data_IF_657249085804
#
_entry.id   IF_657249085804
#
_cell.length_a   1.000
_cell.length_b   1.000
_cell.length_c   1.000
_cell.angle_alpha   90.00
_cell.angle_beta   90.00
_cell.angle_gamma   90.00
#
_symmetry.space_group_name_H-M   'P 1'
#
loop_
_entity.id
_entity.type
_entity.pdbx_description
1 polymer ?
#
# COMPACT_ATOMS: atom_id res chain seq x y z
N UNK A 1 -28.60 -4.76 0.72
CA UNK A 1 -27.95 -3.11 1.00
C UNK A 1 -26.71 -3.49 0.27
N UNK A 2 -26.41 -2.15 0.28
CA UNK A 2 -24.78 -1.45 -1.14
C UNK A 2 -24.09 -2.53 -0.60
N UNK A 3 -23.32 -2.85 -1.55
CA UNK A 3 -21.75 -3.51 -1.44
C UNK A 3 -20.70 -2.20 -1.14
N UNK A 4 -19.50 -2.34 0.00
CA UNK A 4 -18.68 -1.35 -0.30
C UNK A 4 -18.36 -0.89 -1.81
N UNK A 5 -17.98 -1.93 -2.31
CA UNK A 5 -17.56 -1.45 -4.20
C UNK A 5 -18.87 -0.29 -4.55
N UNK A 6 -20.04 -0.30 -4.31
CA UNK A 6 -21.10 0.20 -4.93
C UNK A 6 -21.43 1.24 -3.93
N UNK A 7 -20.96 1.91 -2.72
CA UNK A 7 -20.86 3.01 -2.12
C UNK A 7 -19.80 3.51 -2.29
N UNK A 8 -18.32 3.39 -3.04
CA UNK A 8 -16.89 3.70 -3.33
C UNK A 8 -17.47 4.45 -4.69
N UNK A 9 -18.24 3.71 -5.63
CA UNK A 9 -18.85 4.16 -6.86
C UNK A 9 -19.37 5.37 -6.54
N UNK A 10 -20.36 5.27 -5.93
CA UNK A 10 -21.61 6.07 -5.94
C UNK A 10 -21.03 7.27 -5.18
N UNK A 11 -19.86 7.35 -4.26
CA UNK A 11 -18.92 8.29 -3.84
C UNK A 11 -18.10 8.94 -5.05
N UNK A 12 -17.55 8.25 -5.54
CA UNK A 12 -16.52 8.60 -6.60
C UNK A 12 -17.71 8.77 -8.25
N UNK A 13 -18.95 9.62 -7.78
CA UNK A 13 -19.90 10.34 -8.78
C UNK A 13 -19.91 9.49 -10.12
N UNK A 14 -19.76 7.84 -10.06
CA UNK A 14 -20.07 6.89 -10.94
C UNK A 14 -21.36 6.37 -11.14
N UNK A 15 -22.18 6.87 -12.05
CA UNK A 15 -23.77 6.11 -11.93
C UNK A 15 -23.59 4.53 -11.73
N UNK A 16 -24.35 4.06 -10.75
CA UNK A 16 -24.55 2.79 -10.35
C UNK A 16 -25.82 2.38 -11.54
N UNK A 17 -25.30 1.95 -12.69
CA UNK A 17 -26.08 0.77 -13.69
C UNK A 17 -27.33 0.42 -12.54
N UNK A 18 -28.28 0.79 -12.80
CA UNK A 18 -29.49 0.36 -12.15
C UNK A 18 -29.77 -0.66 -13.00
N UNK A 19 -29.95 -2.01 -12.82
CA UNK A 19 -30.44 -2.92 -13.61
C UNK A 19 -31.84 -2.77 -13.52
N UNK A 20 -32.48 -3.15 -14.50
CA UNK A 20 -34.25 -2.70 -15.04
C UNK A 20 -34.84 -2.56 -14.61
N UNK A 21 -35.16 -1.47 -13.56
CA UNK A 21 -35.77 -0.41 -12.66
C UNK A 21 -37.53 -1.29 -13.12
N UNK A 22 -38.07 -1.90 -12.36
CA UNK A 22 -39.13 -2.01 -12.16
C UNK A 22 -39.72 -1.32 -10.70
N UNK A 23 -40.17 0.23 -10.69
CA UNK A 23 -40.36 0.69 -9.92
C UNK A 23 -40.63 2.01 -10.07
N UNK A 24 -41.44 2.88 -9.10
CA UNK A 24 -41.47 4.22 -9.69
C UNK A 24 -40.25 5.19 -8.90
N UNK A 25 -40.52 6.11 -10.36
CA UNK A 25 -39.28 7.25 -10.05
C UNK A 25 -39.14 8.03 -8.73
N UNK A 26 -39.40 8.29 -8.14
CA UNK A 26 -39.72 9.08 -6.98
C UNK A 26 -38.64 8.73 -5.23
N UNK A 27 -37.77 7.01 -5.50
CA UNK A 27 -37.05 7.17 -4.12
C UNK A 27 -35.37 7.19 -4.71
N UNK A 28 -34.97 6.95 -6.10
CA UNK A 28 -33.66 6.97 -6.28
C UNK A 28 -32.90 8.68 -6.08
N UNK A 29 -33.87 9.66 -6.18
CA UNK A 29 -33.55 11.14 -5.45
C UNK A 29 -33.31 11.54 -4.39
N UNK A 30 -33.48 10.63 -3.50
CA UNK A 30 -33.11 11.07 -1.92
C UNK A 30 -31.57 10.46 -1.32
N UNK A 31 -31.17 9.28 -2.59
CA UNK A 31 -29.42 9.01 -1.82
C UNK A 31 -28.79 10.19 -2.43
N UNK A 32 -29.06 10.34 -3.57
CA UNK A 32 -27.67 10.99 -4.44
C UNK A 32 -27.40 12.67 -3.44
N UNK A 33 -27.54 12.39 -2.64
CA UNK A 33 -26.66 13.96 -1.66
C UNK A 33 -25.99 12.86 -0.40
N UNK A 34 -25.31 12.06 -0.81
CA UNK A 34 -24.24 11.42 0.69
C UNK A 34 -23.53 12.50 0.87
N UNK A 35 -23.19 13.37 1.97
CA UNK A 35 -22.44 14.56 2.38
C UNK A 35 -21.24 13.85 2.72
N UNK A 36 -20.55 13.53 2.18
CA UNK A 36 -19.18 13.22 2.88
C UNK A 36 -18.82 14.22 3.51
N UNK A 37 -18.21 13.65 4.86
CA UNK A 37 -17.54 13.84 5.88
C UNK A 37 -16.08 15.10 5.53
N UNK A 38 -15.52 16.12 6.48
CA UNK A 38 -14.16 16.81 5.98
C UNK A 38 -13.45 15.42 5.47
N UNK A 39 -13.28 14.61 6.13
CA UNK A 39 -11.95 13.49 6.37
C UNK A 39 -12.30 12.97 4.68
N UNK A 40 -13.73 12.28 4.28
CA UNK A 40 -13.84 11.56 3.41
C UNK A 40 -14.21 12.59 2.00
N UNK A 41 -13.99 13.67 1.67
CA UNK A 41 -14.29 14.46 1.19
C UNK A 41 -12.53 15.04 0.38
N UNK A 42 -12.12 15.34 1.88
CA UNK A 42 -10.31 15.04 1.33
C UNK A 42 -9.59 13.61 1.12
N UNK A 43 -10.20 12.32 1.50
CA UNK A 43 -9.42 11.30 0.60
C UNK A 43 -10.05 11.70 -0.76
N UNK A 44 -11.59 11.04 -1.11
CA UNK A 44 -11.49 11.74 -2.89
C UNK A 44 -11.45 12.64 -3.24
N UNK A 45 -11.16 13.64 -3.09
CA UNK A 45 -10.14 14.58 -3.44
C UNK A 45 -9.40 14.18 -3.95
N UNK A 46 -8.11 13.45 -3.34
CA UNK A 46 -7.10 12.28 -3.79
C UNK A 46 -7.54 11.20 -4.62
N UNK A 47 -8.28 11.35 -4.68
CA UNK A 47 -8.99 9.87 -5.92
C UNK A 47 -9.59 10.31 -7.21
N UNK A 48 -9.43 11.63 -7.66
CA UNK A 48 -10.38 12.39 -8.64
C UNK A 48 -9.16 13.21 -9.64
N UNK A 49 -8.29 12.92 -9.05
CA UNK A 49 -7.14 13.67 -10.12
C UNK A 49 -5.37 13.59 -9.35
N UNK A 50 -4.56 14.07 -10.00
CA UNK A 50 -3.60 14.12 -10.07
C UNK A 50 -2.95 15.05 -9.11
N UNK A 51 -3.86 16.10 -9.11
CA UNK A 51 -3.50 17.23 -8.63
C UNK A 51 -3.97 17.52 -6.89
N UNK A 52 -5.18 16.25 -6.63
CA UNK A 52 -6.15 16.29 -5.22
C UNK A 52 -4.72 14.74 -4.75
N UNK A 53 -3.85 14.29 -5.24
CA UNK A 53 -3.10 13.36 -4.39
C UNK A 53 -2.00 14.59 -3.68
N UNK A 54 -1.87 14.71 -2.43
CA UNK A 54 -0.72 15.84 -1.89
C UNK A 54 0.42 15.21 -2.55
N UNK A 55 1.27 16.48 -2.79
CA UNK A 55 2.70 15.99 -3.12
C UNK A 55 3.29 14.88 -1.56
N UNK A 56 3.50 14.10 -1.85
CA UNK A 56 4.84 12.62 -1.07
C UNK A 56 5.96 13.90 -2.06
N UNK A 57 6.79 14.36 -1.37
CA UNK A 57 7.84 14.49 -1.36
C UNK A 57 8.93 13.15 -1.40
N UNK A 58 9.48 13.12 -2.85
CA UNK A 58 10.26 11.87 -2.51
C UNK A 58 10.86 11.61 -1.27
N UNK A 59 10.97 10.11 -0.94
CA UNK A 59 11.50 10.02 0.47
C UNK A 59 12.95 9.95 -0.10
N UNK A 60 13.37 10.59 1.45
CA UNK A 60 14.79 11.00 1.80
C UNK A 60 15.49 9.35 1.82
N UNK A 61 16.44 9.08 1.31
CA UNK A 61 17.65 7.93 1.37
C UNK A 61 17.10 7.27 0.22
N UNK A 62 15.95 7.21 -0.46
CA UNK A 62 15.69 6.57 -1.84
C UNK A 62 17.37 6.28 -2.88
N UNK A 63 17.95 5.88 -3.04
CA UNK A 63 19.25 5.57 -4.18
C UNK A 63 18.92 5.96 -5.53
N UNK A 64 17.76 6.04 -5.96
CA UNK A 64 17.63 6.92 -7.60
C UNK A 64 16.27 8.06 -7.83
N UNK A 65 16.18 8.42 -8.91
CA UNK A 65 15.16 9.35 -9.18
C UNK A 65 13.94 8.40 -9.54
N UNK A 66 12.78 9.03 -8.98
CA UNK A 66 11.55 7.91 -9.86
C UNK A 66 11.20 8.87 -10.83
N UNK A 67 11.29 8.38 -12.06
CA UNK A 67 10.20 8.66 -13.29
C UNK A 67 8.72 8.96 -13.02
N UNK A 68 8.40 10.24 -13.68
CA UNK A 68 6.78 10.90 -13.39
C UNK A 68 5.61 9.90 -12.75
N UNK A 69 5.52 9.20 -13.76
CA UNK A 69 4.45 8.02 -13.64
C UNK A 69 4.80 7.04 -12.07
N UNK A 70 6.00 6.65 -12.08
CA UNK A 70 6.16 6.17 -11.15
C UNK A 70 5.63 7.17 -9.19
N UNK A 71 6.39 8.38 -9.39
CA UNK A 71 5.92 9.31 -8.73
C UNK A 71 4.45 9.30 -8.07
N UNK A 72 3.73 9.50 -9.23
CA UNK A 72 1.84 9.57 -9.14
C UNK A 72 1.98 8.06 -8.25
N UNK A 73 2.39 6.46 -8.87
CA UNK A 73 2.47 5.55 -8.46
C UNK A 73 2.48 5.43 -7.07
N UNK A 74 3.18 5.53 -6.27
CA UNK A 74 3.81 5.88 -5.07
C UNK A 74 2.72 7.12 -4.34
N UNK A 75 2.45 8.11 -4.50
CA UNK A 75 1.24 8.75 -3.80
C UNK A 75 -0.33 8.30 -3.96
N UNK A 76 -0.10 7.37 -4.88
CA UNK A 76 -1.36 6.63 -4.86
C UNK A 76 -1.15 5.55 -3.91
N UNK A 77 0.06 4.52 -3.72
CA UNK A 77 -0.39 3.53 -2.92
C UNK A 77 0.04 4.26 -1.40
N UNK A 78 0.24 5.16 -1.69
CA UNK A 78 0.57 6.12 0.32
C UNK A 78 -1.04 6.84 0.25
N UNK A 79 -1.77 7.00 -0.87
CA UNK A 79 -3.16 7.56 -0.03
C UNK A 79 -4.02 6.62 0.16
N UNK A 80 -3.75 5.19 -0.33
CA UNK A 80 -4.43 4.09 0.07
C UNK A 80 -4.35 3.31 1.26
N UNK A 81 -2.66 3.08 1.58
CA UNK A 81 -2.16 2.84 2.71
C UNK A 81 -2.36 3.50 4.00
N UNK A 82 -2.93 5.29 3.79
CA UNK A 82 -3.43 5.82 4.81
C UNK A 82 -5.03 5.72 5.04
N UNK A 83 -5.82 5.34 3.96
CA UNK A 83 -7.17 5.40 4.13
C UNK A 83 -7.46 3.80 4.77
N UNK A 84 -6.05 2.79 5.08
CA UNK A 84 -6.59 1.46 5.48
C UNK A 84 -6.82 0.77 3.99
N UNK A 85 -7.18 1.13 3.03
CA UNK A 85 -7.48 0.14 1.70
C UNK A 85 -6.56 -0.58 1.52
N UNK A 86 -6.55 -1.62 0.60
CA UNK A 86 -5.66 -2.45 -0.05
C UNK A 86 -5.19 -2.04 -1.13
N UNK A 87 -3.93 -1.75 -1.82
CA UNK A 87 -4.26 -1.57 -3.54
C UNK A 87 -3.41 -2.87 -4.01
N UNK A 88 -3.50 -2.66 -5.64
CA UNK A 88 -3.01 -3.49 -7.03
C UNK A 88 -2.11 -2.37 -7.55
N UNK A 89 -0.78 -2.95 -7.69
CA UNK A 89 0.15 -2.03 -8.46
C UNK A 89 0.70 -2.87 -10.11
N UNK A 90 -0.57 -2.54 -11.04
CA UNK A 90 -0.46 -3.39 -11.72
C UNK A 90 0.16 -2.79 -13.14
N UNK A 91 1.36 -2.74 -13.16
CA UNK A 91 2.24 -2.04 -13.77
C UNK A 91 2.75 -3.30 -14.85
N UNK A 92 3.14 -3.12 -16.21
CA UNK A 92 3.86 -3.87 -16.99
C UNK A 92 5.05 -4.31 -16.29
N UNK A 93 5.94 -5.48 -16.88
CA UNK A 93 6.86 -5.67 -16.12
C UNK A 93 7.90 -4.95 -16.51
N UNK A 94 9.23 -4.57 -15.58
CA UNK A 94 10.55 -4.09 -16.01
C UNK A 94 9.92 -2.47 -15.55
N UNK A 95 8.41 -2.04 -15.32
CA UNK A 95 8.28 -0.27 -15.04
C UNK A 95 8.73 -0.15 -13.82
N UNK A 96 9.56 -0.59 -12.99
CA UNK A 96 10.20 -0.61 -11.76
C UNK A 96 8.58 -0.56 -10.73
N UNK A 97 8.22 -1.59 -10.55
CA UNK A 97 7.00 -1.72 -9.56
C UNK A 97 7.76 -1.59 -7.46
N UNK A 98 9.18 -2.70 -8.05
CA UNK A 98 9.63 -2.74 -6.68
C UNK A 98 10.47 -1.07 -6.23
N UNK A 99 11.05 -0.47 -6.94
CA UNK A 99 11.14 1.00 -6.60
C UNK A 99 10.17 1.71 -5.95
N UNK A 100 9.22 1.49 -7.01
CA UNK A 100 7.89 2.29 -5.80
C UNK A 100 7.07 1.98 -4.64
N UNK A 101 7.31 0.36 -4.33
CA UNK A 101 7.16 -0.42 -3.13
C UNK A 101 8.37 -0.03 -1.83
N UNK A 102 9.92 0.64 -2.38
CA UNK A 102 10.50 0.37 -1.35
C UNK A 102 10.47 2.38 -1.17
N UNK A 103 10.58 3.12 -2.14
CA UNK A 103 9.49 4.65 -1.63
C UNK A 103 8.87 4.64 -0.99
N UNK A 104 7.16 3.92 -1.19
CA UNK A 104 6.29 3.60 0.13
C UNK A 104 7.22 3.19 1.54
N UNK A 105 7.87 2.25 1.37
CA UNK A 105 8.25 1.85 2.85
C UNK A 105 9.16 3.25 3.23
N UNK A 106 10.25 4.03 2.41
CA UNK A 106 10.93 4.63 2.56
C UNK A 106 9.89 6.06 3.47
N UNK A 107 9.06 5.92 2.65
CA UNK A 107 8.45 7.92 2.96
C UNK A 107 7.08 6.99 4.36
N UNK A 108 6.81 5.57 5.14
CA UNK A 108 6.70 5.25 5.63
C UNK A 108 7.29 5.29 7.31
N UNK A 109 8.60 4.85 6.77
CA UNK A 109 10.18 5.11 7.77
C UNK A 109 9.78 6.32 8.42
N UNK A 110 9.74 7.41 7.38
CA UNK A 110 10.20 9.05 7.53
C UNK A 110 8.91 9.50 8.90
N UNK A 111 7.55 8.54 8.35
CA UNK A 111 6.54 9.66 9.63
C UNK A 111 7.04 9.63 10.86
N UNK A 112 6.76 10.59 11.81
CA UNK A 112 6.86 11.38 12.63
C UNK A 112 6.61 10.31 14.24
N UNK A 113 5.37 9.54 13.88
CA UNK A 113 4.17 9.01 14.57
C UNK A 113 4.33 7.35 13.84
N UNK A 114 4.75 6.31 14.15
CA UNK A 114 4.63 5.35 14.48
C UNK A 114 3.70 5.27 14.63
N UNK A 115 2.42 4.52 14.86
CA UNK A 115 1.39 4.14 15.74
C UNK A 115 2.07 3.04 16.46
N UNK A 116 1.43 3.27 17.94
CA UNK A 116 1.68 2.25 18.70
C UNK A 116 0.74 0.78 18.39
N UNK A 117 2.23 0.09 18.53
CA UNK A 117 1.65 -1.59 17.67
C UNK A 117 2.21 -1.94 16.06
N UNK A 118 2.85 -0.76 15.37
CA UNK A 118 2.88 -1.23 14.07
C UNK A 118 3.57 -1.68 13.97
N UNK A 119 4.20 -2.68 13.56
CA UNK A 119 5.52 -3.62 13.72
C UNK A 119 5.90 -3.12 11.88
N UNK A 120 7.09 -3.73 11.94
CA UNK A 120 7.53 -3.92 10.32
C UNK A 120 6.86 -4.52 9.08
N UNK A 121 6.77 -3.72 8.27
CA UNK A 121 5.79 -4.72 7.01
C UNK A 121 6.88 -5.45 6.45
N UNK A 122 5.47 -6.68 6.07
CA UNK A 122 5.70 -8.17 5.67
C UNK A 122 5.64 -7.90 4.32
N UNK A 123 6.47 -8.78 3.59
CA UNK A 123 6.90 -8.79 1.93
C UNK A 123 6.64 -10.33 1.66
N UNK A 124 5.60 -11.00 1.61
CA UNK A 124 5.88 -12.18 1.14
C UNK A 124 6.09 -12.44 -0.31
N UNK A 125 7.04 -13.32 -0.84
CA UNK A 125 7.42 -13.16 -2.41
C UNK A 125 8.00 -14.83 -2.81
N UNK A 126 7.71 -15.19 -3.72
CA UNK A 126 8.25 -16.66 -3.65
C UNK A 126 10.10 -16.98 -3.42
N UNK A 127 10.51 -17.78 -3.28
CA UNK A 127 11.82 -17.89 -2.92
C UNK A 127 12.96 -17.80 -3.66
N UNK A 128 12.44 -17.67 -4.97
CA UNK A 128 13.10 -17.23 -5.68
C UNK A 128 13.72 -15.95 -6.24
N UNK A 129 12.88 -14.89 -5.73
CA UNK A 129 12.65 -13.75 -5.52
C UNK A 129 13.48 -12.93 -4.18
N UNK A 130 13.49 -13.29 -3.44
CA UNK A 130 14.19 -13.29 -1.91
C UNK A 130 15.99 -12.65 -2.12
N UNK A 131 16.42 -13.12 -3.06
CA UNK A 131 17.49 -12.53 -4.02
C UNK A 131 18.10 -11.10 -4.33
N UNK A 132 17.03 -11.17 -5.25
CA UNK A 132 16.73 -9.96 -5.98
C UNK A 132 15.74 -8.81 -5.28
N UNK A 133 15.04 -8.75 -4.56
CA UNK A 133 14.78 -7.91 -3.84
C UNK A 133 15.60 -7.44 -2.60
N UNK A 134 16.53 -8.45 -2.15
CA UNK A 134 17.79 -7.98 -1.06
C UNK A 134 18.41 -7.28 -1.76
N UNK A 135 19.19 -7.28 -2.82
CA UNK A 135 19.87 -6.55 -3.93
C UNK A 135 19.30 -5.15 -4.66
N UNK A 136 17.79 -5.59 -4.60
CA UNK A 136 17.37 -3.96 -4.85
C UNK A 136 16.96 -3.19 -3.63
N UNK A 137 16.88 -3.79 -2.55
CA UNK A 137 16.64 -3.11 -1.04
C UNK A 137 18.58 -2.13 -1.25
N UNK A 138 19.46 -2.82 -0.88
CA UNK A 138 20.31 -2.71 -0.86
C UNK A 138 21.23 -1.57 -1.66
N UNK A 139 20.47 -1.70 -2.90
CA UNK A 139 21.14 -0.53 -4.34
C UNK A 139 19.76 0.45 -3.53
N UNK A 140 18.46 0.42 -3.38
CA UNK A 140 17.97 1.68 -3.84
C UNK A 140 17.71 2.38 -2.34
N UNK A 141 17.39 1.48 -1.01
CA UNK A 141 17.25 1.89 0.01
C UNK A 141 17.65 1.06 1.43
N UNK A 142 18.75 1.28 1.37
CA UNK A 142 19.81 0.66 1.76
C UNK A 142 20.02 1.37 3.76
N UNK A 143 19.10 2.33 3.86
CA UNK A 143 18.75 2.38 5.60
C UNK A 143 17.43 1.64 5.99
N UNK A 144 16.73 1.03 4.99
CA UNK A 144 15.82 0.11 5.92
C UNK A 144 16.40 -1.26 6.49
N UNK A 145 15.76 -0.95 7.66
CA UNK A 145 16.51 -2.32 8.55
C UNK A 145 15.18 -3.93 8.35
N UNK A 146 15.78 -4.82 7.29
CA UNK A 146 15.23 -5.74 6.90
C UNK A 146 15.70 -7.44 7.45
N UNK A 147 14.76 -7.98 7.98
CA UNK A 147 15.09 -9.67 8.12
C UNK A 147 14.65 -10.36 6.83
N UNK A 148 15.18 -11.28 6.43
CA UNK A 148 14.94 -12.01 5.63
C UNK A 148 14.68 -13.67 6.58
N UNK A 149 12.95 -13.76 6.77
CA UNK A 149 12.25 -14.76 7.64
C UNK A 149 12.49 -16.21 6.52
N UNK A 150 13.88 -17.02 6.31
CA UNK A 150 13.73 -17.97 5.36
C UNK A 150 15.13 -18.79 5.65
N UNK A 151 14.74 -20.10 5.44
CA UNK A 151 16.13 -21.00 5.70
C UNK A 151 17.06 -20.88 5.33
N UNK A 152 17.63 -19.72 3.98
CA UNK A 152 18.09 -19.84 2.93
C UNK A 152 19.31 -18.62 3.49
N UNK A 153 18.60 -17.97 4.85
CA UNK A 153 19.23 -16.29 5.35
C UNK A 153 20.01 -17.13 6.63
N UNK A 154 21.00 -16.71 7.01
CA UNK A 154 21.96 -17.25 7.88
C UNK A 154 21.48 -16.70 9.24
N UNK A 155 20.68 -15.46 9.14
CA UNK A 155 20.34 -15.10 10.98
C UNK A 155 19.15 -15.88 11.60
N UNK A 156 18.37 -16.13 11.04
CA UNK A 156 17.00 -16.52 12.25
C UNK A 156 16.22 -17.71 11.50
N UNK A 157 15.86 -19.00 12.67
CA UNK A 157 14.74 -19.29 11.40
C UNK A 157 13.32 -18.92 11.99
N UNK A 158 12.31 -19.14 10.60
CA UNK A 158 11.41 -18.58 10.95
C UNK A 158 10.09 -18.85 12.22
N UNK A 159 10.37 -20.24 12.57
CA UNK A 159 9.92 -20.42 13.57
C UNK A 159 10.28 -19.72 15.09
N UNK A 160 11.77 -19.19 14.99
CA UNK A 160 12.14 -18.86 15.84
C UNK A 160 12.58 -16.96 16.18
N UNK A 161 11.85 -16.72 15.19
CA UNK A 161 11.45 -15.35 15.40
C UNK A 161 10.90 -14.78 16.57
N UNK A 162 11.26 -14.00 17.53
CA UNK A 162 10.77 -13.31 18.35
C UNK A 162 9.42 -11.81 18.16
N UNK A 163 9.04 -11.68 19.35
CA UNK A 163 8.55 -9.90 18.97
C UNK A 163 9.96 -9.27 19.02
N UNK A 164 11.04 -9.29 19.88
CA UNK A 164 11.98 -8.67 20.26
C UNK A 164 12.65 -7.90 18.85
N UNK A 165 13.10 -9.49 17.91
CA UNK A 165 13.52 -9.40 16.79
C UNK A 165 13.08 -8.79 16.19
N UNK A 166 11.83 -8.03 15.84
CA UNK A 166 11.13 -7.36 15.08
C UNK A 166 10.96 -6.14 15.17
N UNK A 167 11.26 -5.75 16.45
CA UNK A 167 11.58 -4.35 17.23
C UNK A 167 12.88 -3.35 16.47
N UNK A 168 11.85 -2.79 15.58
CA UNK A 168 12.90 -1.50 15.18
C UNK A 168 13.45 -1.73 13.51
N UNK A 169 12.95 -2.64 13.12
CA UNK A 169 12.13 -3.10 12.11
C UNK A 169 11.70 -2.48 11.18
N UNK A 170 11.99 -2.43 9.40
CA UNK A 170 11.12 -1.40 8.89
C UNK A 170 10.45 -2.78 7.76
N UNK A 171 10.84 -3.88 7.36
CA UNK A 171 10.49 -4.81 6.51
C UNK A 171 11.51 -6.29 7.00
N UNK A 172 10.27 -6.96 6.58
CA UNK A 172 10.28 -8.56 6.93
C UNK A 172 9.89 -9.47 5.58
N UNK A 173 11.09 -9.84 5.19
CA UNK A 173 11.17 -10.73 3.71
C UNK A 173 10.46 -12.28 4.35
N UNK A 174 9.92 -13.23 3.76
CA UNK A 174 9.66 -14.53 3.79
C UNK A 174 8.96 -14.93 2.73
N UNK A 175 8.18 -16.01 2.54
CA UNK A 175 7.69 -17.15 1.34
C UNK A 175 6.22 -17.27 1.71
N UNK A 176 5.32 -17.68 0.93
CA UNK A 176 4.19 -17.57 1.35
C UNK A 176 4.13 -18.98 1.81
N UNK A 177 4.65 -19.95 1.73
CA UNK A 177 4.75 -21.42 2.20
C UNK A 177 5.24 -21.03 3.97
N UNK A 178 6.07 -19.98 4.20
CA UNK A 178 6.31 -19.81 5.71
C UNK A 178 5.88 -18.79 6.23
N UNK A 179 4.74 -18.00 5.88
CA UNK A 179 4.34 -16.72 6.51
C UNK A 179 3.52 -17.59 7.61
N UNK A 180 2.82 -18.18 7.66
CA UNK A 180 2.06 -19.24 8.41
C UNK A 180 2.47 -19.32 9.91
N UNK A 181 4.00 -19.42 9.97
CA UNK A 181 5.38 -19.49 10.84
C UNK A 181 5.18 -18.06 11.69
N UNK A 182 4.82 -17.17 11.07
CA UNK A 182 5.27 -15.81 11.30
C UNK A 182 4.35 -15.55 12.31
N UNK A 183 3.15 -16.24 13.31
CA UNK A 183 2.33 -15.58 14.23
C UNK A 183 2.96 -16.33 15.56
#
# INVERSE_FOLDING_TARGET
GLTFIEGMRLLAGAAVEAGPATGPPAETAAWSEVVAGPWLKEALAGLRGPEGLREVSPPRGLGAELRPYQEVGVRWLSLLHRLGLGACLADDMGLGKTIQVLALLLALKERPVRSRGEGPALLVVPASLIANWKAEIDRFAPSLRVLVAHPSAPSIAPEDITHEDLVGLDLVITTYGLSHRLG
#
